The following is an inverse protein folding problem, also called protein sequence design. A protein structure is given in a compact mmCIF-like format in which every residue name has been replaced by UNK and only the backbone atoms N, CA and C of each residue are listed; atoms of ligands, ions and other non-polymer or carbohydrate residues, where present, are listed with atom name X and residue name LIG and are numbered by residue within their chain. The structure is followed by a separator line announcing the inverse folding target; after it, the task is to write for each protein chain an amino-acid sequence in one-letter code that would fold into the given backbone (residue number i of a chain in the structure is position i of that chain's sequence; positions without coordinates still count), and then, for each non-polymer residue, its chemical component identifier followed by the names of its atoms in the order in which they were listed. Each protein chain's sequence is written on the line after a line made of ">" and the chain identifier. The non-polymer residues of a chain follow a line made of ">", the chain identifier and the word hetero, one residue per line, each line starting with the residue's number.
data_IF_189853685566
#
_entry.id   IF_189853685566
#
_cell.length_a   1.000
_cell.length_b   1.000
_cell.length_c   1.000
_cell.angle_alpha   90.00
_cell.angle_beta   90.00
_cell.angle_gamma   90.00
#
_symmetry.space_group_name_H-M   'P 1'
#
loop_
_entity.id
_entity.type
_entity.pdbx_description
1 polymer ?
#
# COMPACT_ATOMS: atom_id res chain seq x y z
N UNK A 1 8.54 43.95 23.85
CA UNK A 1 9.69 43.82 22.55
C UNK A 1 9.59 44.70 21.67
N UNK A 2 10.60 45.57 21.78
CA UNK A 2 11.21 46.66 20.75
C UNK A 2 11.99 46.34 19.93
N UNK A 3 11.14 46.14 18.68
CA UNK A 3 11.79 45.53 17.57
C UNK A 3 11.89 46.80 16.90
N UNK A 4 13.43 46.62 16.99
CA UNK A 4 14.44 48.14 15.97
C UNK A 4 14.45 47.86 14.60
N UNK A 5 13.61 48.56 13.95
CA UNK A 5 13.29 48.70 12.48
C UNK A 5 13.89 49.93 11.66
N UNK A 6 14.31 49.53 10.95
CA UNK A 6 15.10 50.38 9.98
C UNK A 6 14.26 51.26 8.87
N UNK A 7 14.59 52.53 9.02
CA UNK A 7 14.25 53.99 8.32
C UNK A 7 13.98 54.04 7.34
N UNK A 8 12.30 54.05 6.76
CA UNK A 8 11.96 53.98 5.45
C UNK A 8 12.29 55.41 4.85
N UNK A 9 13.37 55.03 3.66
CA UNK A 9 14.36 56.37 2.87
C UNK A 9 13.49 57.14 2.02
N UNK A 10 12.06 56.66 1.18
CA UNK A 10 10.89 57.08 0.26
C UNK A 10 10.03 56.14 0.71
N UNK A 11 8.41 56.96 0.13
CA UNK A 11 7.42 55.81 0.38
C UNK A 11 6.91 55.96 1.85
N UNK A 12 5.25 55.34 1.63
CA UNK A 12 4.88 54.95 2.47
C UNK A 12 4.99 53.87 2.98
N UNK A 13 5.09 52.83 4.30
CA UNK A 13 4.73 51.55 4.97
C UNK A 13 3.74 51.74 5.78
N UNK A 14 2.74 51.02 5.62
CA UNK A 14 1.37 51.01 5.94
C UNK A 14 1.69 49.49 7.18
N UNK A 15 1.61 49.20 8.60
CA UNK A 15 1.83 47.85 9.30
C UNK A 15 0.47 48.12 10.18
N UNK A 16 0.10 46.77 10.13
CA UNK A 16 -0.70 46.61 11.64
C UNK A 16 -0.12 45.47 12.27
N UNK A 17 0.55 46.26 13.33
CA UNK A 17 1.05 45.40 15.04
C UNK A 17 0.33 45.20 15.79
N UNK A 18 -0.38 44.01 16.17
CA UNK A 18 -1.32 43.21 16.97
C UNK A 18 -0.25 42.52 17.77
N UNK A 19 -0.13 42.37 19.45
CA UNK A 19 -0.20 41.15 20.24
C UNK A 19 -1.44 40.70 20.56
N UNK A 20 -1.05 39.31 20.02
CA UNK A 20 -2.20 38.05 20.84
C UNK A 20 -1.79 37.57 21.76
N UNK A 21 -2.56 37.93 23.17
CA UNK A 21 -2.46 37.81 24.34
C UNK A 21 -3.25 36.04 24.71
N UNK A 22 -2.54 34.72 25.22
CA UNK A 22 -3.49 33.81 25.56
C UNK A 22 -4.05 34.18 26.73
N UNK A 23 -5.16 33.51 27.12
CA UNK A 23 -5.71 33.42 28.17
C UNK A 23 -5.16 32.83 29.19
N UNK A 24 -5.37 33.19 30.47
CA UNK A 24 -4.97 32.49 31.94
C UNK A 24 -4.91 31.19 31.88
N UNK A 25 -6.12 30.37 31.52
CA UNK A 25 -6.26 28.74 31.39
C UNK A 25 -5.79 28.59 29.97
N UNK A 26 -5.23 29.01 29.54
CA UNK A 26 -4.16 28.22 28.08
C UNK A 26 -2.69 28.63 28.37
N UNK A 27 -2.15 29.46 29.17
CA UNK A 27 -0.55 29.83 29.42
C UNK A 27 -0.31 28.80 29.35
N UNK A 28 -0.12 27.52 29.69
CA UNK A 28 0.86 26.06 29.29
C UNK A 28 0.75 25.67 28.36
N UNK A 29 -0.36 26.47 26.82
CA UNK A 29 0.27 26.66 25.82
C UNK A 29 1.09 27.49 25.50
N UNK A 30 1.77 28.78 26.44
CA UNK A 30 2.70 29.42 25.87
C UNK A 30 3.86 28.84 25.61
N UNK A 31 4.45 28.78 24.17
CA UNK A 31 5.02 27.88 24.24
C UNK A 31 6.64 28.70 24.16
N UNK A 32 7.80 28.04 25.03
CA UNK A 32 8.74 28.31 25.20
C UNK A 32 9.57 29.10 23.95
N UNK A 33 10.16 29.92 23.76
CA UNK A 33 10.55 30.25 22.71
C UNK A 33 11.96 29.86 22.76
N UNK A 34 12.72 29.54 23.22
CA UNK A 34 14.11 29.07 23.52
C UNK A 34 13.90 27.55 23.06
N UNK A 35 12.94 26.98 22.35
CA UNK A 35 12.98 25.67 22.17
C UNK A 35 11.71 25.10 20.82
N UNK A 36 12.87 24.57 19.44
CA UNK A 36 11.34 24.87 18.74
C UNK A 36 10.55 23.82 18.87
N UNK A 37 8.87 23.59 18.27
CA UNK A 37 8.14 22.49 18.46
C UNK A 37 8.53 21.02 18.07
N UNK A 38 9.33 20.99 17.04
CA UNK A 38 9.30 20.04 16.64
C UNK A 38 10.90 19.19 17.18
N UNK A 39 11.36 19.90 18.24
CA UNK A 39 12.56 19.60 18.83
C UNK A 39 11.66 18.67 20.24
N UNK A 40 10.44 19.32 20.61
CA UNK A 40 9.97 19.05 21.94
C UNK A 40 8.84 17.67 21.85
N UNK A 41 8.66 17.89 19.84
CA UNK A 41 7.92 16.69 19.71
C UNK A 41 8.97 15.65 19.71
N UNK A 42 9.48 15.71 18.82
CA UNK A 42 10.67 14.71 18.93
C UNK A 42 11.37 13.82 20.43
N UNK A 43 11.42 14.78 21.05
CA UNK A 43 11.60 14.46 22.42
C UNK A 43 10.09 13.22 23.04
N UNK A 44 9.29 13.92 22.62
CA UNK A 44 7.90 12.83 23.08
C UNK A 44 7.48 11.67 22.36
N UNK A 45 7.88 11.66 20.99
CA UNK A 45 8.34 10.46 19.86
C UNK A 45 8.90 9.73 20.15
N UNK A 46 10.20 10.36 20.74
CA UNK A 46 11.42 9.16 21.06
C UNK A 46 11.29 7.99 22.46
N UNK A 47 9.96 8.58 23.46
CA UNK A 47 10.19 8.05 24.90
C UNK A 47 9.01 6.82 23.75
N UNK A 48 8.29 7.02 22.85
CA UNK A 48 7.53 5.86 22.04
C UNK A 48 8.22 4.70 21.94
N UNK A 49 7.55 3.32 23.05
CA UNK A 49 7.93 2.05 22.57
C UNK A 49 7.78 1.67 21.33
N UNK A 50 8.60 1.08 21.16
CA UNK A 50 8.71 0.09 19.39
C UNK A 50 7.54 -0.87 19.27
N UNK A 51 7.08 -1.55 20.77
CA UNK A 51 6.90 -2.59 20.58
C UNK A 51 4.67 -2.44 20.91
N UNK A 52 4.09 -1.54 21.08
CA UNK A 52 3.08 -0.96 21.46
C UNK A 52 2.10 0.73 20.96
N UNK A 53 3.19 1.48 20.29
CA UNK A 53 2.42 3.03 20.18
C UNK A 53 3.00 2.94 18.83
N UNK A 54 1.45 2.53 18.13
CA UNK A 54 0.89 3.51 17.10
C UNK A 54 0.06 4.71 17.51
N UNK A 55 0.19 5.62 16.91
CA UNK A 55 -0.95 6.52 16.28
C UNK A 55 -1.86 7.11 15.61
N UNK A 56 -2.71 7.39 15.70
CA UNK A 56 -3.48 7.92 14.60
C UNK A 56 -4.01 9.41 14.84
N UNK A 57 -3.91 10.37 13.90
CA UNK A 57 -4.18 11.78 13.66
C UNK A 57 -5.71 11.85 13.16
N UNK A 58 -6.61 11.98 13.16
CA UNK A 58 -8.21 12.56 12.52
C UNK A 58 -8.10 14.06 11.67
N UNK A 59 -8.00 13.75 10.48
CA UNK A 59 -8.09 15.52 9.87
C UNK A 59 -9.08 16.25 9.80
N UNK A 60 -9.18 17.44 10.23
CA UNK A 60 -10.37 17.91 10.02
C UNK A 60 -11.17 18.56 9.48
N UNK A 61 -10.25 18.37 7.99
CA UNK A 61 -10.80 19.34 6.59
C UNK A 61 -11.40 17.55 5.85
N UNK A 62 -12.28 17.97 4.92
CA UNK A 62 -12.24 17.12 4.11
C UNK A 62 -11.92 17.07 2.91
N UNK A 63 -10.99 15.94 2.34
CA UNK A 63 -10.36 15.42 1.29
C UNK A 63 -10.89 14.43 0.12
N UNK A 64 -10.50 14.94 -0.63
CA UNK A 64 -10.95 13.80 -2.11
C UNK A 64 -9.61 12.53 -2.08
N UNK A 65 -9.72 11.85 -2.38
CA UNK A 65 -9.31 10.22 -3.32
C UNK A 65 -7.95 11.05 -4.00
N UNK A 66 -8.66 11.59 -5.11
CA UNK A 66 -7.95 11.98 -6.09
C UNK A 66 -6.84 13.23 -5.54
N UNK A 67 -7.14 14.21 -4.66
CA UNK A 67 -6.05 15.16 -3.83
C UNK A 67 -5.41 14.36 -3.18
N UNK A 68 -5.55 13.30 -2.26
CA UNK A 68 -4.25 13.01 -1.65
C UNK A 68 -3.57 11.69 -2.56
N UNK A 69 -4.25 11.13 -4.09
CA UNK A 69 -3.28 10.56 -4.84
C UNK A 69 -2.01 11.07 -5.33
N UNK A 70 -2.64 12.51 -6.09
CA UNK A 70 -1.78 13.02 -6.63
C UNK A 70 -0.78 14.00 -5.62
N UNK A 71 -1.20 14.43 -4.34
CA UNK A 71 -0.10 15.21 -3.85
C UNK A 71 -0.05 14.26 -2.17
N UNK A 72 -0.25 13.58 -1.81
CA UNK A 72 -0.02 13.12 -0.67
C UNK A 72 -0.39 14.12 0.63
N UNK A 73 0.55 14.19 1.40
CA UNK A 73 0.09 14.69 2.48
C UNK A 73 0.62 16.57 1.95
N UNK A 74 0.75 16.55 0.76
CA UNK A 74 0.98 18.12 0.22
C UNK A 74 -0.56 18.20 0.03
N UNK A 75 -1.56 17.39 0.03
CA UNK A 75 -2.75 18.16 -0.85
C UNK A 75 -3.34 18.60 0.89
N UNK A 76 -2.69 18.41 2.12
CA UNK A 76 -3.62 18.62 3.06
C UNK A 76 -3.43 20.52 3.53
N UNK A 77 -4.62 20.94 3.99
CA UNK A 77 -4.64 21.91 4.21
C UNK A 77 -4.83 22.74 5.60
N UNK A 78 -4.55 24.37 6.06
CA UNK A 78 -4.74 24.86 7.45
C UNK A 78 -4.48 23.82 8.41
N UNK A 79 -5.44 23.59 9.51
CA UNK A 79 -4.78 22.97 11.06
C UNK A 79 -3.84 21.59 10.43
N UNK A 80 -4.71 20.65 9.78
CA UNK A 80 -4.13 19.38 9.53
C UNK A 80 -2.87 20.09 8.92
N UNK A 81 -2.77 20.45 7.90
CA UNK A 81 -1.14 20.72 7.09
C UNK A 81 -0.38 21.26 8.39
N UNK A 82 -0.57 22.17 9.17
CA UNK A 82 0.49 22.63 9.89
C UNK A 82 1.06 21.33 11.33
N UNK A 83 -0.08 20.33 11.76
CA UNK A 83 -0.26 19.64 12.24
C UNK A 83 0.80 18.51 11.59
N UNK A 84 0.61 17.96 10.57
CA UNK A 84 1.34 17.09 10.00
C UNK A 84 2.77 17.55 9.67
N UNK A 85 3.35 18.46 8.84
CA UNK A 85 4.29 19.36 9.04
C UNK A 85 4.86 19.49 10.18
N UNK A 86 4.77 19.72 11.23
CA UNK A 86 5.09 19.80 12.80
C UNK A 86 5.46 17.84 13.03
N UNK A 87 5.13 17.05 12.93
CA UNK A 87 4.71 15.62 12.49
C UNK A 87 6.10 15.21 12.43
N UNK A 88 5.94 15.48 11.24
CA UNK A 88 7.29 15.04 10.21
C UNK A 88 8.82 15.94 10.04
N UNK A 89 8.17 17.08 10.85
CA UNK A 89 9.94 17.47 11.21
C UNK A 89 10.30 17.52 12.42
N UNK A 90 9.26 17.03 13.31
CA UNK A 90 9.89 15.91 14.67
C UNK A 90 10.42 14.68 14.30
N UNK A 91 9.54 13.85 13.52
CA UNK A 91 10.24 12.49 13.12
C UNK A 91 11.61 12.36 12.24
N UNK A 92 12.27 13.30 11.11
CA UNK A 92 12.91 14.08 10.54
C UNK A 92 13.72 14.30 11.44
N UNK A 93 14.39 14.38 12.82
CA UNK A 93 15.42 15.00 13.52
C UNK A 93 15.76 13.88 14.50
N UNK A 94 14.68 12.70 14.73
CA UNK A 94 14.67 11.13 15.20
C UNK A 94 15.74 10.01 14.87
N UNK A 95 16.87 9.56 16.13
CA UNK A 95 17.67 8.40 14.85
C UNK A 95 16.69 7.12 14.45
N UNK A 96 17.02 6.77 13.33
CA UNK A 96 16.26 5.71 11.77
C UNK A 96 15.90 4.74 13.07
N UNK A 97 16.30 4.08 14.21
CA UNK A 97 15.29 3.03 15.28
C UNK A 97 14.30 3.81 15.84
N UNK A 98 13.81 4.90 16.10
CA UNK A 98 13.19 5.95 16.67
C UNK A 98 11.95 6.67 15.89
N UNK A 99 12.38 6.23 14.87
CA UNK A 99 11.42 6.82 13.20
C UNK A 99 9.86 6.21 13.32
N UNK A 100 9.19 7.08 13.00
CA UNK A 100 7.98 6.66 12.50
C UNK A 100 7.71 6.60 10.81
N UNK A 101 6.81 5.51 11.08
CA UNK A 101 6.46 5.26 9.36
C UNK A 101 5.02 6.64 9.32
N UNK A 102 4.61 6.87 8.28
CA UNK A 102 3.59 7.91 8.46
C UNK A 102 2.74 6.92 7.12
N UNK A 103 1.18 7.37 7.07
CA UNK A 103 0.65 6.67 6.28
C UNK A 103 -0.68 7.50 5.88
N UNK A 104 -1.44 7.97 5.19
CA UNK A 104 -2.87 8.23 4.65
C UNK A 104 -3.63 7.34 4.78
N UNK A 105 -4.72 7.49 5.94
CA UNK A 105 -5.82 6.50 5.59
C UNK A 105 -7.63 7.18 4.99
N UNK A 106 -7.99 6.92 4.56
CA UNK A 106 -9.44 7.49 4.31
C UNK A 106 -10.49 6.03 5.12
N UNK A 107 -10.99 6.61 5.98
CA UNK A 107 -12.01 6.11 6.84
C UNK A 107 -13.50 5.87 6.81
N UNK A 108 -14.11 4.89 6.33
CA UNK A 108 -15.64 4.91 6.36
C UNK A 108 -16.02 4.24 6.91
N UNK A 109 -17.65 4.99 7.79
CA UNK A 109 -18.54 4.18 8.75
C UNK A 109 -19.81 3.74 7.55
N UNK A 110 -20.02 2.64 7.64
CA UNK A 110 -21.50 2.49 7.30
C UNK A 110 -22.64 2.30 8.26
N UNK A 111 -23.40 3.13 8.76
CA UNK A 111 -23.96 2.18 9.87
C UNK A 111 -25.78 2.53 9.75
N UNK A 112 -26.30 1.23 9.18
CA UNK A 112 -27.60 0.94 8.89
C UNK A 112 -28.19 0.88 10.62
N UNK A 113 -29.94 1.66 10.35
CA UNK A 113 -30.29 1.92 11.64
C UNK A 113 -31.98 1.56 11.17
N UNK A 114 -32.57 0.44 12.15
CA UNK A 114 -33.89 0.06 11.97
C UNK A 114 -34.78 1.34 13.59
N UNK A 115 -36.12 1.59 13.05
CA UNK A 115 -37.03 2.26 13.49
C UNK A 115 -37.70 0.83 14.99
N UNK A 116 -37.75 1.00 16.28
CA UNK A 116 -38.28 0.49 16.84
C UNK A 116 -39.70 0.69 17.26
N UNK A 117 -39.87 1.75 16.84
CA UNK A 117 -41.27 2.57 17.57
C UNK A 117 -41.30 3.62 18.18
N UNK A 118 -40.08 4.34 18.54
CA UNK A 118 -39.85 5.53 19.08
C UNK A 118 -38.07 5.52 19.54
N UNK A 119 -37.16 4.95 18.74
CA UNK A 119 -35.45 4.59 19.03
C UNK A 119 -35.42 4.58 17.57
N UNK A 120 -34.36 4.59 17.70
CA UNK A 120 -33.57 4.15 16.34
C UNK A 120 -32.40 2.75 16.90
N UNK A 121 -32.65 1.86 16.17
CA UNK A 121 -31.20 0.78 17.15
C UNK A 121 -30.36 0.32 15.52
N UNK A 122 -29.05 0.24 16.18
CA UNK A 122 -28.37 -0.26 14.85
C UNK A 122 -28.54 -1.24 14.79
N UNK A 123 -28.61 -1.69 13.07
CA UNK A 123 -28.79 -3.13 12.72
C UNK A 123 -27.52 -3.76 12.46
N UNK A 124 -26.73 -2.45 11.44
CA UNK A 124 -25.52 -3.52 11.09
C UNK A 124 -24.73 -2.20 10.82
N UNK A 125 -22.97 -2.34 10.76
CA UNK A 125 -21.85 -1.60 10.81
C UNK A 125 -20.95 -1.70 9.85
N UNK A 126 -20.26 -1.39 8.60
CA UNK A 126 -19.73 -1.88 7.91
C UNK A 126 -18.66 -0.81 8.17
N UNK A 127 -17.05 -1.22 8.33
CA UNK A 127 -16.18 -0.41 8.06
C UNK A 127 -15.20 -0.93 7.00
N UNK A 128 -14.47 0.92 6.22
CA UNK A 128 -13.70 0.78 4.97
C UNK A 128 -12.48 1.15 5.62
N UNK A 129 -11.23 0.91 5.33
CA UNK A 129 -10.27 2.11 5.12
C UNK A 129 -9.29 1.37 4.28
N UNK A 130 -9.17 2.70 3.37
CA UNK A 130 -8.32 3.09 2.11
C UNK A 130 -7.27 3.51 2.99
N UNK A 131 -5.61 2.56 2.29
CA UNK A 131 -4.52 3.06 2.37
C UNK A 131 -3.98 3.46 1.71
N UNK A 132 -2.91 4.54 1.89
CA UNK A 132 -2.30 5.57 0.80
C UNK A 132 -0.95 5.63 1.62
N UNK A 133 0.17 5.25 0.81
CA UNK A 133 1.48 6.49 1.56
C UNK A 133 1.36 7.99 1.27
N UNK A 134 2.44 8.14 2.59
CA UNK A 134 2.49 9.65 2.50
C UNK A 134 2.49 10.72 1.44
N UNK A 135 3.32 9.93 0.68
CA UNK A 135 3.19 10.32 -0.62
C UNK A 135 2.20 10.35 -1.82
N UNK A 136 1.10 9.42 -1.31
CA UNK A 136 0.04 9.78 -2.19
C UNK A 136 -0.47 8.30 -2.85
N UNK A 137 0.39 7.30 -3.20
CA UNK A 137 0.17 5.86 -3.83
C UNK A 137 -0.64 5.49 -2.61
N UNK A 138 -1.75 5.11 -3.60
CA UNK A 138 -2.90 3.85 -3.02
C UNK A 138 -2.35 2.71 -2.57
N UNK A 139 -3.07 1.96 -1.68
CA UNK A 139 -2.23 0.30 -1.33
C UNK A 139 -3.74 -0.17 -1.55
N UNK A 140 -4.49 0.37 -1.42
CA UNK A 140 -6.35 -0.24 -1.57
C UNK A 140 -6.75 -0.51 -0.07
N UNK A 141 -7.74 -0.93 0.11
CA UNK A 141 -8.69 -1.60 1.16
C UNK A 141 -7.67 -2.53 2.15
N UNK A 142 -7.85 -1.92 3.39
CA UNK A 142 -6.90 -2.80 4.40
C UNK A 142 -7.70 -3.65 4.83
N UNK A 143 -7.05 -3.96 6.59
CA UNK A 143 -7.69 -4.71 7.51
C UNK A 143 -9.30 -3.23 8.41
N UNK A 144 -10.29 -4.02 7.97
CA UNK A 144 -11.37 -3.16 8.54
C UNK A 144 -10.98 -3.21 10.12
N UNK A 145 -10.88 -3.68 10.68
CA UNK A 145 -11.13 -3.55 12.41
C UNK A 145 -9.14 -3.39 12.90
N UNK A 146 -9.07 -2.30 12.83
CA UNK A 146 -7.92 -1.55 13.56
C UNK A 146 -7.83 -1.06 14.72
N UNK A 147 -7.38 -1.14 15.95
CA UNK A 147 -7.43 -0.17 16.60
C UNK A 147 -6.33 0.50 16.86
N UNK A 148 -7.18 1.76 16.71
CA UNK A 148 -5.98 3.17 16.85
C UNK A 148 -6.24 3.55 18.01
N UNK A 149 -4.66 4.58 18.30
CA UNK A 149 -4.65 5.13 19.56
C UNK A 149 -5.11 7.02 18.66
N UNK A 150 -6.23 7.46 18.88
CA UNK A 150 -5.83 8.71 18.76
C UNK A 150 -5.04 9.86 19.32
N UNK A 151 -4.51 10.44 18.25
CA UNK A 151 -3.80 11.89 18.66
C UNK A 151 -5.19 13.03 18.60
N UNK A 152 -5.47 12.87 20.05
CA UNK A 152 -6.68 14.37 20.25
C UNK A 152 -6.03 15.54 20.06
N UNK A 153 -5.33 16.46 19.70
CA UNK A 153 -5.24 17.50 20.34
C UNK A 153 -6.13 18.67 20.57
N UNK A 154 -7.34 18.57 19.52
CA UNK A 154 -8.53 19.53 19.94
C UNK A 154 -8.93 18.88 21.35
N UNK A 155 -8.59 17.66 21.97
CA UNK A 155 -9.92 17.50 22.94
C UNK A 155 -10.75 17.52 22.62
N UNK A 156 -11.71 16.94 21.08
CA UNK A 156 -12.79 16.57 20.68
C UNK A 156 -13.29 15.29 21.57
N UNK A 157 -14.43 15.33 21.71
CA UNK A 157 -15.34 13.99 22.09
C UNK A 157 -15.40 13.13 20.98
N UNK A 158 -16.08 11.70 21.35
CA UNK A 158 -15.92 10.69 20.04
C UNK A 158 -17.17 11.36 19.05
N UNK A 159 -18.23 12.45 19.85
CA UNK A 159 -18.85 12.49 18.77
C UNK A 159 -18.54 13.74 17.80
N UNK A 160 -17.86 14.40 18.82
CA UNK A 160 -17.45 15.56 17.39
C UNK A 160 -15.90 15.60 16.53
N UNK A 161 -15.89 14.48 16.87
CA UNK A 161 -15.01 13.77 16.14
C UNK A 161 -15.55 13.44 14.60
N UNK A 162 -16.60 13.14 14.86
CA UNK A 162 -17.51 12.70 13.99
C UNK A 162 -18.32 13.75 13.31
N UNK A 163 -18.99 14.41 13.76
CA UNK A 163 -20.28 15.19 13.70
C UNK A 163 -19.79 16.30 12.45
N UNK A 164 -20.54 16.40 11.64
CA UNK A 164 -20.69 16.76 10.56
C UNK A 164 -19.75 16.04 9.53
N UNK A 165 -19.40 15.28 9.35
CA UNK A 165 -18.49 14.00 8.59
C UNK A 165 -19.54 12.50 8.22
N UNK A 166 -20.41 13.01 8.51
CA UNK A 166 -21.82 11.94 8.49
C UNK A 166 -22.91 12.07 6.95
N UNK A 167 -23.22 11.74 6.41
CA UNK A 167 -24.43 11.96 5.13
C UNK A 167 -25.69 10.83 5.77
N UNK A 168 -26.76 10.83 5.77
CA UNK A 168 -27.70 10.21 6.39
C UNK A 168 -28.77 10.12 5.41
N UNK A 169 -29.70 8.78 4.91
CA UNK A 169 -30.22 8.61 3.99
C UNK A 169 -31.56 7.59 4.91
N UNK A 170 -32.74 8.28 4.55
CA UNK A 170 -34.35 8.00 5.58
C UNK A 170 -34.89 7.02 4.42
N UNK A 171 -34.97 5.97 4.49
CA UNK A 171 -36.35 5.07 4.07
C UNK A 171 -37.61 5.60 4.99
N UNK A 172 -38.75 6.06 4.46
CA UNK A 172 -39.81 5.99 5.31
C UNK A 172 -40.42 4.55 5.59
N UNK A 173 -41.59 4.61 6.12
CA UNK A 173 -42.74 3.44 6.51
C UNK A 173 -42.91 3.13 5.24
N UNK A 174 -42.11 1.79 4.86
CA UNK A 174 -42.91 1.36 3.46
C UNK A 174 -43.59 -0.16 4.01
N UNK A 175 -44.51 0.13 4.17
CA UNK A 175 -46.18 -0.99 4.87
C UNK A 175 -45.12 -1.76 6.10
N UNK A 176 -45.22 -2.70 6.12
CA UNK A 176 -44.70 -3.44 7.06
C UNK A 176 -43.44 -3.90 8.12
N UNK A 177 -42.82 -3.15 6.88
CA UNK A 177 -41.26 -3.89 7.54
C UNK A 177 -41.20 -1.66 8.15
N UNK A 178 -40.53 -1.31 9.46
CA UNK A 178 -40.24 0.05 9.74
C UNK A 178 -39.58 0.71 8.96
N UNK A 179 -39.03 2.11 9.34
CA UNK A 179 -38.25 3.26 8.47
C UNK A 179 -36.58 2.46 8.72
N UNK A 180 -36.51 2.60 8.22
CA UNK A 180 -34.73 2.46 8.04
C UNK A 180 -34.04 3.97 7.76
N UNK A 181 -32.94 3.87 8.09
CA UNK A 181 -31.98 5.32 8.14
C UNK A 181 -30.26 4.37 7.99
N UNK A 182 -29.80 5.42 6.67
CA UNK A 182 -28.19 4.88 6.78
C UNK A 182 -27.51 6.11 7.01
N UNK A 183 -26.48 5.74 7.70
CA UNK A 183 -25.74 7.08 7.89
C UNK A 183 -24.40 6.71 7.57
N UNK A 184 -23.54 7.05 6.85
CA UNK A 184 -22.07 7.07 5.88
C UNK A 184 -20.89 7.81 6.69
N UNK A 185 -19.86 7.76 7.44
CA UNK A 185 -19.11 8.55 7.75
C UNK A 185 -18.10 8.35 7.50
N UNK A 186 -17.57 9.67 6.68
CA UNK A 186 -16.18 9.60 5.98
C UNK A 186 -15.19 10.93 6.47
N UNK A 187 -13.91 10.23 6.90
CA UNK A 187 -12.73 11.01 7.07
C UNK A 187 -11.69 10.45 6.87
N UNK A 188 -10.34 11.20 6.47
CA UNK A 188 -9.32 11.26 6.64
C UNK A 188 -8.55 11.04 8.06
N UNK A 189 -7.38 10.51 7.79
CA UNK A 189 -6.58 10.11 9.33
C UNK A 189 -5.20 10.27 8.72
N UNK A 190 -4.06 10.38 9.21
CA UNK A 190 -2.62 10.16 9.41
C UNK A 190 -2.67 8.64 10.41
N UNK A 191 -2.16 7.85 10.04
CA UNK A 191 -1.65 6.53 10.89
C UNK A 191 -0.21 6.42 10.91
N UNK A 192 0.28 6.25 12.40
CA UNK A 192 2.05 6.29 12.41
C UNK A 192 2.32 4.94 13.29
N UNK A 193 3.43 4.77 12.54
CA UNK A 193 4.06 3.38 13.45
C UNK A 193 5.25 3.19 13.75
N UNK A 194 6.25 3.19 14.63
CA UNK A 194 7.70 2.86 14.60
C UNK A 194 8.01 1.96 13.26
N UNK A 195 9.13 2.78 12.63
CA UNK A 195 9.76 2.54 11.44
C UNK A 195 10.20 0.83 11.41
N UNK A 196 11.06 0.78 12.45
CA UNK A 196 11.07 -0.87 12.80
C UNK A 196 10.25 -1.84 12.53
N UNK A 197 8.86 -1.60 13.09
CA UNK A 197 7.71 -2.58 12.66
C UNK A 197 6.71 -2.19 11.30
N UNK A 198 7.48 -1.13 10.70
CA UNK A 198 6.94 -0.91 9.25
C UNK A 198 6.54 -1.92 8.15
N UNK A 199 7.19 -3.12 8.44
CA UNK A 199 6.90 -4.39 7.14
C UNK A 199 6.12 -4.97 8.09
N UNK A 200 6.25 -5.52 8.85
CA UNK A 200 5.42 -6.35 9.90
C UNK A 200 3.68 -5.90 10.13
N UNK A 201 3.84 -4.92 10.48
CA UNK A 201 2.83 -3.95 10.45
C UNK A 201 1.92 -3.38 9.03
N UNK A 202 2.69 -3.36 8.02
CA UNK A 202 1.80 -3.01 6.56
C UNK A 202 1.54 -4.30 6.41
N UNK A 203 2.47 -5.43 6.69
CA UNK A 203 2.11 -7.05 5.81
C UNK A 203 0.37 -7.11 6.68
N UNK A 204 0.88 -7.09 7.79
CA UNK A 204 -0.77 -7.21 8.63
C UNK A 204 -1.73 -6.39 8.25
N UNK A 205 -1.69 -5.59 8.31
CA UNK A 205 -2.84 -4.54 8.42
C UNK A 205 -3.22 -3.52 6.96
N UNK A 206 -2.74 -3.84 6.19
CA UNK A 206 -2.56 -3.03 4.68
C UNK A 206 -2.40 -4.16 3.48
N UNK A 207 -1.27 -4.39 3.17
CA UNK A 207 -0.79 -5.60 2.33
C UNK A 207 0.29 -5.98 2.34
N UNK A 208 0.72 -6.87 0.98
CA UNK A 208 2.01 -7.04 0.45
C UNK A 208 2.71 -5.54 0.21
N UNK A 209 1.82 -4.62 -0.73
CA UNK A 209 2.66 -3.59 -1.72
C UNK A 209 3.00 -2.68 -0.60
N UNK A 210 2.01 -2.68 0.66
CA UNK A 210 2.63 -1.81 1.26
C UNK A 210 3.68 -2.25 2.17
N UNK A 211 4.10 -3.22 2.08
CA UNK A 211 4.88 -3.63 3.13
C UNK A 211 6.06 -3.89 2.29
N UNK A 212 6.39 -4.17 0.66
CA UNK A 212 7.36 -4.00 -0.30
C UNK A 212 7.76 -2.45 0.07
N UNK A 213 6.94 -1.41 0.03
CA UNK A 213 7.05 -0.12 0.06
C UNK A 213 7.74 0.40 1.52
N UNK A 214 7.47 -0.05 2.47
CA UNK A 214 8.10 0.03 4.07
C UNK A 214 9.46 -0.92 3.97
N UNK A 215 9.52 -1.77 3.24
CA UNK A 215 11.34 -2.44 3.09
C UNK A 215 11.84 -1.91 2.47
N UNK A 216 11.71 -0.92 1.31
CA UNK A 216 12.47 -0.13 -0.18
C UNK A 216 12.94 0.91 0.96
N UNK A 217 11.98 1.62 1.85
CA UNK A 217 12.65 2.68 2.65
C UNK A 217 13.83 2.55 3.64
N UNK A 218 13.97 1.60 3.68
CA UNK A 218 15.24 0.61 5.00
C UNK A 218 16.24 1.05 3.90
N UNK A 219 17.05 1.69 4.76
CA UNK A 219 18.97 2.29 4.54
C UNK A 219 19.71 0.85 3.49
N UNK A 220 19.34 -0.37 4.45
CA UNK A 220 20.15 -1.58 3.56
C UNK A 220 18.89 -2.44 4.17
N UNK A 221 19.10 -3.91 3.00
CA UNK A 221 18.50 -5.16 3.14
C UNK A 221 18.89 -5.61 3.11
N UNK A 222 19.25 -6.85 3.70
CA UNK A 222 20.26 -8.28 3.69
C UNK A 222 19.53 -9.06 3.08
N UNK A 223 19.94 -10.64 2.99
CA UNK A 223 19.51 -11.51 2.42
C UNK A 223 18.23 -12.02 3.40
N UNK A 224 18.06 -11.88 4.68
CA UNK A 224 17.62 -12.43 6.32
C UNK A 224 16.49 -11.76 6.13
N UNK A 225 16.42 -10.54 5.69
CA UNK A 225 15.03 -9.85 5.92
C UNK A 225 14.61 -9.85 4.64
N UNK A 226 15.53 -9.76 3.59
CA UNK A 226 14.73 -10.03 2.27
C UNK A 226 13.92 -11.79 2.47
N UNK A 227 14.31 -12.39 2.97
CA UNK A 227 13.83 -13.86 2.87
C UNK A 227 12.67 -13.83 3.63
N UNK A 228 12.76 -13.55 5.05
CA UNK A 228 11.42 -13.09 6.16
C UNK A 228 10.46 -12.53 5.33
N UNK A 229 10.38 -11.23 4.60
CA UNK A 229 9.78 -10.91 3.84
C UNK A 229 8.62 -11.64 3.03
N UNK A 230 9.43 -12.21 1.73
CA UNK A 230 9.03 -13.29 0.89
C UNK A 230 8.29 -14.24 1.51
N UNK A 231 8.70 -14.95 2.51
CA UNK A 231 8.51 -16.06 3.49
C UNK A 231 6.57 -15.40 3.57
N UNK A 232 6.50 -14.63 4.62
CA UNK A 232 5.57 -13.77 4.93
C UNK A 232 4.55 -13.79 3.85
N UNK A 233 5.09 -12.84 2.98
CA UNK A 233 4.21 -12.32 1.59
C UNK A 233 3.54 -13.64 0.62
N UNK A 234 4.18 -14.30 0.90
CA UNK A 234 4.05 -15.70 0.08
C UNK A 234 2.65 -16.02 0.95
N UNK A 235 3.27 -16.76 2.18
CA UNK A 235 1.91 -17.22 3.14
C UNK A 235 0.75 -16.39 3.48
N UNK A 236 0.57 -14.93 3.01
CA UNK A 236 -0.42 -13.77 3.40
C UNK A 236 -1.52 -14.78 2.01
N UNK A 237 -0.74 -14.86 0.78
CA UNK A 237 -1.38 -15.12 -0.63
C UNK A 237 -1.50 -16.72 -0.51
N UNK A 238 -1.52 -17.59 0.40
CA UNK A 238 -1.80 -18.61 -0.42
C UNK A 238 -2.82 -19.59 0.98
N UNK A 239 -3.36 -18.99 1.66
CA UNK A 239 -4.85 -19.78 2.65
C UNK A 239 -5.35 -18.78 1.86
N UNK A 240 -6.47 -19.37 0.35
CA UNK A 240 -7.65 -19.06 0.26
C UNK A 240 -8.76 -19.17 0.43
N UNK A 241 -9.62 -18.68 0.08
CA UNK A 241 -11.22 -17.73 0.81
C UNK A 241 -11.84 -19.09 1.54
N UNK A 242 -11.41 -20.12 1.92
CA UNK A 242 -12.45 -20.78 2.25
C UNK A 242 -12.32 -21.09 4.12
N UNK A 243 -11.14 -21.39 4.90
CA UNK A 243 -11.40 -21.58 6.05
C UNK A 243 -10.24 -20.66 7.42
N UNK A 244 -11.22 -19.37 7.90
CA UNK A 244 -10.55 -19.10 8.63
C UNK A 244 -11.71 -18.44 9.81
N UNK A 245 -12.67 -18.92 10.03
CA UNK A 245 -13.61 -18.45 10.92
C UNK A 245 -13.52 -18.24 12.35
N UNK A 246 -12.10 -18.22 12.87
CA UNK A 246 -11.28 -17.92 13.83
C UNK A 246 -10.48 -17.11 14.87
N UNK A 247 -10.03 -16.48 13.55
CA UNK A 247 -8.81 -15.35 13.30
C UNK A 247 -8.71 -14.22 12.22
N UNK A 248 -10.08 -12.95 12.95
CA UNK A 248 -10.10 -11.66 12.20
C UNK A 248 -9.98 -11.82 10.71
N UNK A 249 -11.04 -11.15 9.97
CA UNK A 249 -10.36 -10.97 8.42
C UNK A 249 -9.67 -10.19 7.86
N UNK A 250 -8.66 -10.81 7.41
CA UNK A 250 -7.51 -10.36 6.25
C UNK A 250 -8.44 -9.39 5.62
N UNK A 251 -7.01 -8.55 4.89
CA UNK A 251 -7.28 -7.62 3.77
C UNK A 251 -7.94 -9.10 2.34
N UNK A 252 -8.72 -8.53 1.47
CA UNK A 252 -8.54 -9.18 0.22
C UNK A 252 -7.57 -9.51 -0.10
N UNK A 253 -7.14 -10.78 -1.01
CA UNK A 253 -5.84 -10.89 -1.50
C UNK A 253 -6.06 -10.06 -2.13
N UNK A 254 -5.20 -8.79 -2.44
CA UNK A 254 -4.89 -8.26 -3.90
C UNK A 254 -3.99 -8.84 -5.22
N UNK A 255 -4.42 -8.81 -6.27
CA UNK A 255 -3.61 -9.97 -7.05
C UNK A 255 -2.38 -9.08 -6.95
N UNK A 256 -1.31 -10.19 -7.41
CA UNK A 256 0.15 -9.53 -6.98
C UNK A 256 0.38 -8.45 -8.48
N UNK A 257 0.85 -7.36 -7.80
CA UNK A 257 0.94 -6.24 -9.08
C UNK A 257 2.02 -6.59 -9.73
N UNK A 258 2.26 -6.53 -10.86
CA UNK A 258 3.70 -5.99 -11.59
C UNK A 258 4.81 -5.25 -11.28
N UNK A 259 4.11 -4.12 -10.97
CA UNK A 259 5.01 -2.80 -9.99
C UNK A 259 5.23 -3.74 -8.65
N UNK A 260 4.81 -4.83 -7.91
CA UNK A 260 5.10 -5.19 -6.87
C UNK A 260 6.11 -6.54 -7.39
N UNK A 261 6.53 -7.25 -8.59
CA UNK A 261 7.13 -7.96 -8.82
C UNK A 261 8.59 -7.23 -9.56
N UNK A 262 8.30 -6.06 -10.26
CA UNK A 262 9.66 -5.34 -10.79
C UNK A 262 10.46 -4.59 -9.38
N UNK A 263 9.34 -4.42 -8.40
CA UNK A 263 10.51 -4.20 -7.08
C UNK A 263 11.14 -4.57 -6.66
N UNK A 264 10.31 -6.06 -6.13
CA UNK A 264 11.35 -7.26 -6.23
C UNK A 264 12.23 -7.89 -7.04
N UNK A 265 12.83 -7.73 -8.22
CA UNK A 265 13.50 -8.37 -8.72
C UNK A 265 14.59 -7.42 -8.82
N UNK A 266 14.66 -5.86 -8.76
CA UNK A 266 15.74 -4.92 -8.49
C UNK A 266 16.31 -5.20 -6.79
N UNK A 267 15.52 -5.48 -5.77
CA UNK A 267 16.15 -6.13 -4.63
C UNK A 267 16.43 -7.57 -4.76
N UNK A 268 16.17 -8.45 -5.43
CA UNK A 268 17.00 -9.83 -5.71
C UNK A 268 17.93 -9.19 -5.84
N UNK A 269 18.50 -8.44 -6.99
CA UNK A 269 19.34 -8.36 -8.48
C UNK A 269 20.37 -7.50 -6.94
N UNK A 270 19.90 -6.70 -6.24
CA UNK A 270 20.69 -6.19 -5.07
C UNK A 270 21.23 -7.25 -4.19
N UNK A 271 20.28 -8.00 -3.01
CA UNK A 271 21.15 -9.07 -2.44
C UNK A 271 21.76 -9.96 -3.33
N UNK A 272 21.63 -10.31 -4.34
CA UNK A 272 22.77 -11.28 -4.87
C UNK A 272 22.43 -12.70 -4.08
N UNK A 273 21.05 -12.93 -3.57
CA UNK A 273 20.80 -14.43 -2.98
C UNK A 273 19.98 -15.59 -4.24
N UNK A 274 20.60 -16.41 -4.38
CA UNK A 274 20.04 -16.85 -5.48
C UNK A 274 18.95 -18.38 -5.21
N UNK A 275 18.99 -18.49 -3.95
CA UNK A 275 17.97 -19.34 -3.34
C UNK A 275 16.41 -18.26 -3.35
N UNK A 276 16.60 -16.76 -3.11
CA UNK A 276 15.73 -16.12 -2.80
C UNK A 276 15.12 -15.85 -4.75
N UNK A 277 15.64 -16.02 -5.61
CA UNK A 277 15.28 -15.91 -7.36
C UNK A 277 14.75 -17.33 -7.12
N UNK A 278 14.72 -18.54 -6.79
CA UNK A 278 14.12 -19.83 -7.04
C UNK A 278 12.82 -19.25 -6.11
N UNK A 279 13.23 -18.67 -4.78
CA UNK A 279 11.46 -18.71 -4.10
C UNK A 279 10.82 -17.54 -5.07
N UNK A 280 11.13 -16.43 -5.37
CA UNK A 280 10.58 -15.36 -6.53
C UNK A 280 9.66 -16.38 -8.01
N UNK A 281 10.20 -17.21 -8.46
CA UNK A 281 9.89 -17.79 -9.42
C UNK A 281 9.10 -18.81 -9.02
N UNK A 282 9.25 -19.51 -8.14
CA UNK A 282 8.21 -20.55 -7.66
C UNK A 282 7.05 -20.05 -6.71
N UNK A 283 6.93 -18.63 -6.11
CA UNK A 283 6.05 -18.16 -5.03
C UNK A 283 5.32 -16.94 -5.85
N UNK A 284 5.26 -16.37 -6.45
CA UNK A 284 5.89 -15.17 -6.94
C UNK A 284 4.93 -14.80 -8.75
N UNK A 285 6.34 -14.98 -9.25
CA UNK A 285 6.28 -15.09 -10.75
C UNK A 285 5.14 -15.90 -11.89
N UNK A 286 4.95 -17.28 -11.06
CA UNK A 286 3.97 -18.06 -12.05
C UNK A 286 2.62 -17.35 -11.65
N UNK A 287 2.29 -17.02 -10.54
CA UNK A 287 0.93 -16.23 -9.99
C UNK A 287 0.63 -14.78 -10.86
N UNK A 288 1.47 -14.14 -11.42
CA UNK A 288 1.10 -13.38 -11.99
C UNK A 288 0.38 -13.37 -13.65
N UNK A 289 -0.82 -12.62 -13.85
CA UNK A 289 -1.31 -12.48 -14.65
C UNK A 289 -0.76 -12.13 -16.02
N UNK A 290 0.31 -10.87 -15.96
CA UNK A 290 1.15 -10.37 -16.88
C UNK A 290 2.22 -10.43 -16.86
N UNK A 291 2.92 -11.32 -17.34
CA UNK A 291 4.56 -11.85 -17.25
C UNK A 291 5.40 -11.29 -17.81
N UNK A 292 4.48 -10.49 -19.31
CA UNK A 292 5.14 -9.76 -20.31
C UNK A 292 5.98 -8.31 -19.42
N UNK A 293 5.21 -7.80 -18.90
CA UNK A 293 5.55 -6.34 -18.16
C UNK A 293 6.77 -6.50 -17.45
N UNK A 294 7.58 -8.19 -16.96
CA UNK A 294 8.65 -8.91 -16.08
C UNK A 294 10.27 -8.82 -17.16
N UNK A 295 10.04 -8.93 -18.33
CA UNK A 295 11.18 -9.23 -18.92
C UNK A 295 12.14 -8.24 -18.64
N UNK A 296 12.22 -7.39 -19.31
CA UNK A 296 13.27 -6.32 -18.41
C UNK A 296 14.07 -6.84 -17.48
N UNK A 297 12.97 -7.14 -16.33
CA UNK A 297 13.08 -7.51 -14.87
C UNK A 297 14.58 -8.48 -14.52
N UNK A 298 13.39 -10.08 -15.42
CA UNK A 298 13.95 -11.28 -15.31
C UNK A 298 15.35 -11.31 -16.01
N UNK A 299 15.10 -10.57 -17.42
CA UNK A 299 16.64 -10.04 -17.49
C UNK A 299 18.03 -9.43 -17.04
N UNK A 300 17.82 -8.86 -16.05
CA UNK A 300 18.55 -8.13 -14.82
C UNK A 300 19.08 -9.45 -13.70
N UNK A 301 18.08 -10.47 -13.99
CA UNK A 301 18.08 -11.26 -12.80
C UNK A 301 19.09 -12.55 -13.82
N UNK A 302 18.77 -12.42 -14.76
CA UNK A 302 19.62 -13.77 -15.71
C UNK A 302 21.29 -13.14 -15.47
N UNK A 303 21.30 -12.08 -16.01
CA UNK A 303 22.30 -11.44 -16.37
C UNK A 303 23.62 -10.87 -15.29
N UNK A 304 22.66 -11.14 -13.92
CA UNK A 304 23.19 -10.83 -12.53
C UNK A 304 23.93 -11.98 -11.90
N UNK A 305 23.27 -13.42 -12.22
CA UNK A 305 23.58 -14.66 -11.55
C UNK A 305 24.07 -15.86 -12.78
N UNK A 306 24.77 -16.58 -12.15
CA UNK A 306 24.83 -18.05 -13.22
C UNK A 306 23.64 -18.47 -13.25
N UNK A 307 23.29 -19.14 -14.56
CA UNK A 307 22.40 -19.64 -15.33
C UNK A 307 21.88 -20.81 -14.54
N UNK A 308 22.94 -21.96 -13.85
CA UNK A 308 22.94 -23.25 -13.17
C UNK A 308 22.41 -22.86 -11.94
N UNK A 309 22.25 -21.62 -11.09
CA UNK A 309 21.68 -21.51 -10.07
C UNK A 309 20.42 -20.73 -10.47
N UNK A 310 19.61 -20.34 -11.03
CA UNK A 310 18.56 -19.77 -10.97
C UNK A 310 17.47 -20.55 -12.05
N UNK A 311 18.14 -21.57 -13.36
CA UNK A 311 17.57 -22.36 -14.66
C UNK A 311 16.47 -23.10 -14.17
N UNK A 312 16.24 -23.74 -13.13
CA UNK A 312 15.41 -24.30 -12.32
C UNK A 312 13.97 -23.58 -11.85
N UNK A 313 14.31 -22.92 -11.59
CA UNK A 313 13.11 -22.02 -11.20
C UNK A 313 12.36 -20.99 -11.73
N UNK A 314 13.24 -20.26 -12.97
CA UNK A 314 12.97 -19.94 -14.17
C UNK A 314 12.17 -20.53 -15.23
N UNK A 315 13.11 -22.20 -15.58
CA UNK A 315 11.88 -22.65 -16.34
C UNK A 315 10.91 -23.81 -15.98
N UNK A 316 10.70 -23.67 -14.63
CA UNK A 316 9.76 -24.06 -13.74
C UNK A 316 8.19 -23.10 -13.91
N UNK A 317 8.67 -21.94 -13.93
CA UNK A 317 7.52 -20.88 -14.20
C UNK A 317 7.44 -20.66 -15.29
N UNK A 318 7.68 -21.22 -16.39
CA UNK A 318 7.33 -21.55 -17.65
C UNK A 318 6.42 -22.18 -17.88
N UNK A 319 5.91 -22.69 -17.22
CA UNK A 319 5.17 -24.21 -16.77
C UNK A 319 3.69 -23.68 -17.42
N UNK A 320 2.82 -23.96 -18.53
CA UNK A 320 1.78 -23.38 -18.56
C UNK A 320 0.61 -24.07 -17.85
N UNK A 321 -0.28 -23.37 -17.86
CA UNK A 321 -2.06 -23.82 -17.03
C UNK A 321 -2.43 -24.67 -18.52
N UNK A 322 -2.71 -26.19 -18.28
CA UNK A 322 -3.82 -26.91 -19.22
C UNK A 322 -4.89 -25.90 -19.05
N UNK A 323 -5.15 -25.45 -20.24
CA UNK A 323 -6.56 -24.43 -20.34
C UNK A 323 -7.54 -25.57 -20.72
N UNK A 324 -8.48 -25.82 -19.79
CA UNK A 324 -9.95 -26.43 -20.97
C UNK A 324 -10.95 -25.32 -21.28
N UNK A 325 -10.27 -26.09 -22.76
CA UNK A 325 -11.20 -25.00 -23.85
C UNK A 325 -12.12 -25.58 -24.33
N UNK A 326 -13.68 -24.77 -24.43
CA UNK A 326 -14.63 -25.46 -24.91
C UNK A 326 -14.91 -25.41 -26.21
N UNK A 327 -14.97 -26.63 -26.94
CA UNK A 327 -15.23 -27.14 -28.20
C UNK A 327 -16.27 -27.53 -28.43
N UNK A 328 -17.29 -26.41 -28.50
CA UNK A 328 -18.70 -27.31 -28.74
C UNK A 328 -19.59 -26.88 -27.14
N UNK A 329 -20.96 -27.78 -27.92
CA UNK A 329 -22.40 -27.75 -26.52
C UNK A 329 -21.54 -28.48 -25.62
N UNK A 330 -20.89 -29.59 -25.90
CA UNK A 330 -20.63 -30.33 -24.64
C UNK A 330 -19.05 -31.17 -24.21
N UNK A 331 -17.92 -30.77 -25.35
CA UNK A 331 -16.62 -31.16 -25.16
C UNK A 331 -15.60 -29.89 -24.90
N UNK A 332 -14.99 -30.06 -23.64
CA UNK A 332 -13.95 -29.42 -23.07
C UNK A 332 -12.37 -30.01 -24.03
N UNK A 333 -11.20 -29.32 -24.42
CA UNK A 333 -10.65 -29.63 -24.73
C UNK A 333 -9.25 -29.50 -24.01
N UNK A 334 -8.69 -29.84 -22.99
CA UNK A 334 -7.40 -29.46 -22.39
C UNK A 334 -6.30 -29.26 -23.74
N UNK A 335 -5.90 -28.03 -23.47
CA UNK A 335 -4.55 -27.34 -24.22
C UNK A 335 -3.54 -26.93 -23.73
N UNK A 336 -2.76 -26.53 -24.42
CA UNK A 336 -1.27 -25.95 -23.66
C UNK A 336 -1.57 -24.75 -23.86
N UNK A 337 -1.19 -23.83 -22.95
CA UNK A 337 -1.31 -22.13 -23.42
C UNK A 337 0.22 -21.89 -24.20
N UNK A 338 0.02 -20.95 -24.85
CA UNK A 338 1.19 -20.65 -25.76
C UNK A 338 1.59 -19.11 -24.71
N UNK A 339 1.31 -18.80 -23.69
CA UNK A 339 2.10 -16.98 -22.67
C UNK A 339 3.27 -18.42 -22.56
N UNK A 340 3.32 -19.31 -22.26
CA UNK A 340 4.98 -19.70 -21.48
C UNK A 340 5.57 -19.73 -22.50
N UNK A 341 5.47 -20.32 -23.77
CA UNK A 341 6.30 -20.37 -25.17
C UNK A 341 7.14 -18.54 -25.34
N UNK A 342 5.78 -17.72 -25.57
CA UNK A 342 5.84 -16.35 -26.02
C UNK A 342 7.07 -15.68 -25.02
N UNK A 343 6.79 -15.90 -23.54
CA UNK A 343 7.80 -15.61 -22.92
C UNK A 343 8.79 -15.93 -22.94
N UNK A 344 9.36 -17.21 -23.05
CA UNK A 344 10.53 -18.01 -23.24
C UNK A 344 11.55 -17.01 -25.07
N UNK A 345 10.58 -17.13 -25.88
CA UNK A 345 10.60 -16.34 -27.27
C UNK A 345 11.02 -14.98 -27.17
N UNK A 346 10.49 -14.40 -26.21
CA UNK A 346 10.58 -12.74 -25.60
C UNK A 346 12.18 -12.64 -25.20
N UNK A 347 12.31 -13.82 -23.86
CA UNK A 347 13.73 -13.70 -23.10
C UNK A 347 14.65 -13.86 -23.83
N UNK A 348 14.87 -14.87 -25.08
CA UNK A 348 15.82 -15.56 -25.70
C UNK A 348 16.10 -14.22 -26.73
N UNK A 349 15.87 -13.40 -27.42
CA UNK A 349 15.75 -12.30 -28.28
C UNK A 349 16.33 -11.51 -27.39
N UNK A 350 16.03 -11.04 -26.21
CA UNK A 350 17.23 -10.22 -25.47
C UNK A 350 18.17 -10.48 -25.12
N UNK A 351 18.05 -12.09 -24.84
CA UNK A 351 19.67 -12.33 -24.58
C UNK A 351 20.97 -12.69 -25.25
N UNK A 352 22.01 -12.37 -24.97
CA UNK A 352 23.56 -12.36 -25.79
C UNK A 352 23.10 -14.03 -26.31
N UNK A 353 23.83 -14.63 -27.26
CA UNK A 353 24.42 -15.88 -26.52
C UNK A 353 24.86 -16.91 -25.99
N UNK A 354 24.78 -18.00 -25.34
CA UNK A 354 25.20 -18.45 -24.12
C UNK A 354 24.12 -19.25 -23.80
N UNK A 355 24.19 -20.30 -22.89
CA UNK A 355 23.39 -21.26 -21.78
C UNK A 355 21.86 -21.16 -21.93
N UNK A 356 21.94 -19.89 -20.99
CA UNK A 356 20.62 -19.35 -20.82
C UNK A 356 19.75 -19.54 -22.68
N UNK A 357 20.46 -18.37 -23.08
CA UNK A 357 19.25 -18.56 -24.50
C UNK A 357 19.18 -20.12 -25.12
N UNK A 358 19.99 -20.58 -25.05
CA UNK A 358 19.94 -21.98 -25.87
C UNK A 358 18.72 -23.29 -24.93
N UNK A 359 19.08 -23.03 -23.56
CA UNK A 359 17.45 -23.40 -22.94
C UNK A 359 16.19 -23.00 -22.55
N UNK A 360 16.33 -21.50 -22.95
CA UNK A 360 14.98 -21.16 -23.26
C UNK A 360 14.28 -21.22 -24.36
N UNK A 361 15.37 -21.37 -25.68
CA UNK A 361 15.01 -21.67 -26.86
C UNK A 361 14.53 -23.21 -27.03
N UNK A 362 15.04 -23.81 -26.59
CA UNK A 362 14.72 -25.39 -26.28
C UNK A 362 13.61 -25.48 -25.68
N UNK A 363 13.38 -24.65 -24.61
CA UNK A 363 12.11 -24.72 -23.55
C UNK A 363 10.96 -24.39 -24.82
N UNK A 364 11.05 -23.20 -25.47
CA UNK A 364 9.87 -22.59 -26.45
C UNK A 364 9.72 -23.26 -27.60
N UNK A 365 10.46 -24.79 -27.85
CA UNK A 365 10.22 -25.57 -28.97
C UNK A 365 9.41 -26.28 -28.62
N UNK A 366 10.01 -26.92 -27.28
CA UNK A 366 9.64 -27.52 -26.54
C UNK A 366 7.97 -27.87 -26.45
N UNK A 367 7.59 -26.46 -25.72
CA UNK A 367 6.28 -26.05 -26.01
C UNK A 367 5.42 -26.08 -26.94
N UNK A 368 5.96 -25.18 -28.37
CA UNK A 368 5.50 -25.18 -29.33
C UNK A 368 4.77 -26.49 -30.24
N UNK A 369 5.41 -27.68 -30.05
CA UNK A 369 5.23 -28.76 -30.33
C UNK A 369 3.94 -29.20 -29.68
N UNK A 370 3.25 -28.72 -28.38
CA UNK A 370 2.13 -28.97 -27.36
C UNK A 370 1.32 -28.18 -28.04
N UNK A 371 1.42 -26.99 -28.85
CA UNK A 371 -0.09 -26.44 -28.59
C UNK A 371 -0.28 -26.50 -30.17
N UNK A 372 -1.86 -26.55 -30.62
CA UNK A 372 -2.29 -27.07 -32.11
C UNK A 372 -1.92 -26.15 -33.04
N UNK A 373 -1.75 -26.83 -34.67
CA UNK A 373 -1.27 -26.03 -35.36
C UNK A 373 -2.15 -25.02 -35.74
N UNK A 374 -3.68 -24.75 -35.70
CA UNK A 374 -4.62 -23.67 -35.80
C UNK A 374 -4.22 -22.81 -34.99
N UNK A 375 -3.78 -22.52 -33.36
CA UNK A 375 -3.23 -21.54 -32.38
C UNK A 375 -1.49 -21.31 -32.78
N UNK A 376 -1.09 -22.31 -33.22
CA UNK A 376 0.66 -21.81 -33.50
C UNK A 376 0.90 -20.98 -34.78
N UNK A 377 -0.41 -21.28 -35.39
CA UNK A 377 -0.55 -20.15 -37.12
C UNK A 377 -1.40 -19.31 -36.96
N UNK A 378 -2.07 -18.88 -35.59
CA UNK A 378 -2.49 -17.55 -35.55
C UNK A 378 -1.38 -16.24 -35.46
N UNK A 379 -2.43 -15.04 -35.84
CA UNK A 379 -1.00 -14.01 -36.01
C UNK A 379 -1.17 -13.58 -34.71
N UNK A 380 -1.84 -13.83 -33.62
CA UNK A 380 -1.48 -13.85 -32.50
C UNK A 380 -0.48 -14.52 -31.80
N UNK A 381 -0.08 -15.63 -31.70
CA UNK A 381 0.80 -16.79 -31.73
C UNK A 381 2.45 -16.24 -31.94
N UNK A 382 2.56 -15.52 -33.08
CA UNK A 382 4.19 -14.83 -33.12
C UNK A 382 4.39 -13.76 -33.38
N UNK A 383 3.70 -13.00 -32.55
CA UNK A 383 3.67 -11.41 -32.39
C UNK A 383 4.56 -10.89 -31.46
N UNK A 384 5.93 -11.03 -31.98
CA UNK A 384 7.15 -11.02 -30.93
C UNK A 384 7.28 -9.41 -31.57
N UNK A 385 6.43 -8.60 -30.88
CA UNK A 385 6.69 -7.14 -31.40
C UNK A 385 7.97 -6.54 -32.20
N UNK A 386 7.86 -6.10 -33.15
CA UNK A 386 8.36 -5.50 -33.90
C UNK A 386 9.02 -4.36 -33.10
N UNK A 387 10.44 -3.95 -33.20
CA UNK A 387 11.19 -2.95 -32.64
C UNK A 387 11.06 -1.68 -33.04
#
# INVERSE_FOLDING_TARGET
>A
MTLARERVKKGFRLVLVYSICLPPTMRHLLRNHDKPLSEELAGLIGYLKPKADSFSLLLSHEYTDRSIQDLGTRALKGIDRARVEALEEANATLPAKKKMQFYIVAMEHDINYYDTGGAWEENERNERINWYSSGGQSYGEGMEEIKMNFLNPGRDSLAELWEGHGNSTFEGYLGNEGATRNTTYSRYAIVAWPAVRSVENALKYIGANAALGALKAQKSIDGATLRSFMTAAANANSVGDDESYSLGYRPKSESLSVKFCQTLCDLLVQVRDPALVDMFFGNFFGRLGDKQNLIPFIIKIIRAFKWSDIAKGLMGSLGGEIQETRVGFMRYAREAGDSGMKLALNLVQSLDGGPAQQDLLKAAVEKAVLIRDERLCSWTAVDVGYP
#
